data_IF_684754991923
#
_entry.id   IF_684754991923
#
_cell.length_a   1.000
_cell.length_b   1.000
_cell.length_c   1.000
_cell.angle_alpha   90.00
_cell.angle_beta   90.00
_cell.angle_gamma   90.00
#
_symmetry.space_group_name_H-M   'P 1'
#
loop_
_entity.id
_entity.type
_entity.pdbx_description
1 polymer ?
#
# COMPACT_ATOMS: atom_id res chain seq x y z
N UNK A 1 -0.52 15.44 8.42
CA UNK A 1 -1.01 13.84 8.17
C UNK A 1 -1.88 13.48 9.19
N UNK A 2 -2.46 12.69 9.65
CA UNK A 2 -3.40 12.19 10.74
C UNK A 2 -3.76 10.98 10.42
N UNK A 3 -2.81 9.99 9.54
CA UNK A 3 -2.92 8.66 9.33
C UNK A 3 -1.83 8.57 8.90
N UNK A 4 -1.48 7.07 8.72
CA UNK A 4 -0.16 6.51 8.49
C UNK A 4 -1.30 5.15 7.56
N UNK A 5 -1.33 4.76 6.75
CA UNK A 5 -1.54 3.80 6.16
C UNK A 5 -0.72 2.91 5.91
N UNK A 6 -0.24 1.50 6.45
CA UNK A 6 0.99 0.33 6.15
C UNK A 6 0.53 -0.30 5.09
N UNK A 7 1.32 -0.58 3.67
CA UNK A 7 0.69 -1.24 2.63
C UNK A 7 1.72 -2.49 2.28
N UNK A 8 2.43 -2.42 3.64
CA UNK A 8 3.49 -3.80 3.36
C UNK A 8 2.84 -4.62 3.70
N UNK A 9 3.03 -6.03 2.69
CA UNK A 9 2.23 -7.43 3.41
C UNK A 9 3.17 -8.68 4.54
N UNK A 10 4.89 -7.86 4.72
CA UNK A 10 5.45 -8.42 6.10
C UNK A 10 6.36 -7.12 6.99
N UNK A 11 4.83 -6.21 7.37
CA UNK A 11 5.99 -5.15 7.91
C UNK A 11 6.66 -5.71 9.07
N UNK A 12 8.18 -6.42 8.80
CA UNK A 12 8.90 -6.70 9.89
C UNK A 12 10.04 -6.20 9.47
N UNK A 13 11.51 -5.64 10.38
CA UNK A 13 12.37 -5.41 9.58
C UNK A 13 13.84 -5.48 10.79
N UNK A 14 14.61 -6.55 10.19
CA UNK A 14 15.53 -6.94 10.79
C UNK A 14 16.62 -5.78 11.23
N UNK A 15 16.88 -4.83 10.05
CA UNK A 15 17.61 -4.08 9.93
C UNK A 15 17.41 -2.89 10.61
N UNK A 16 16.38 -2.59 10.87
CA UNK A 16 15.50 -1.55 11.51
C UNK A 16 14.27 -2.01 12.14
N UNK A 17 14.54 -2.52 13.32
CA UNK A 17 13.61 -2.95 13.90
C UNK A 17 12.46 -1.73 14.58
N UNK A 18 13.13 -0.34 14.50
CA UNK A 18 12.25 0.70 14.68
C UNK A 18 10.92 1.05 13.82
N UNK A 19 10.88 0.16 12.34
CA UNK A 19 10.22 0.29 11.32
C UNK A 19 9.31 -1.14 11.58
N UNK A 20 9.46 -2.18 12.56
CA UNK A 20 8.29 -2.89 12.30
C UNK A 20 6.93 -2.01 12.84
N UNK A 21 6.03 -3.56 12.76
CA UNK A 21 4.43 -2.69 12.80
C UNK A 21 4.02 -2.49 14.04
N UNK A 22 4.56 -2.73 15.25
CA UNK A 22 4.39 -2.28 16.58
C UNK A 22 5.28 -1.26 16.97
N UNK A 23 6.18 -0.91 16.85
CA UNK A 23 7.32 -0.10 16.93
C UNK A 23 6.68 1.33 16.41
N UNK A 24 6.24 0.79 14.90
CA UNK A 24 6.26 2.24 14.17
C UNK A 24 4.86 2.37 14.67
N UNK A 25 3.59 1.85 15.28
CA UNK A 25 2.16 2.13 15.60
C UNK A 25 2.26 2.60 16.70
N UNK A 26 3.23 2.53 17.85
CA UNK A 26 3.74 3.15 19.18
C UNK A 26 4.16 4.31 18.72
N UNK A 27 5.32 4.80 18.02
CA UNK A 27 5.74 5.97 17.89
C UNK A 27 5.00 7.00 17.19
N UNK A 28 3.96 6.44 16.41
CA UNK A 28 3.06 7.35 15.88
C UNK A 28 1.79 7.35 16.22
N UNK A 29 1.50 6.70 17.18
CA UNK A 29 0.29 7.03 18.68
C UNK A 29 1.15 8.41 19.27
N UNK A 30 2.21 8.23 19.93
CA UNK A 30 3.29 9.15 20.05
C UNK A 30 2.96 10.69 19.80
N UNK A 31 3.21 10.36 18.46
CA UNK A 31 2.89 11.77 17.49
C UNK A 31 1.06 11.98 17.34
N UNK A 32 0.45 11.44 17.99
CA UNK A 32 -0.99 11.82 17.57
C UNK A 32 -1.12 11.57 16.20
N UNK A 33 -0.61 10.02 16.12
CA UNK A 33 -1.28 10.27 14.16
C UNK A 33 -1.49 8.45 14.53
N UNK A 34 -2.62 8.06 13.87
CA UNK A 34 -2.93 6.63 13.49
C UNK A 34 -2.37 5.82 12.85
N UNK A 35 -2.23 4.96 13.10
CA UNK A 35 -1.76 3.95 12.28
C UNK A 35 -2.49 2.69 12.04
N UNK A 36 -2.79 2.05 10.65
CA UNK A 36 -3.39 1.00 10.15
C UNK A 36 -2.43 0.23 8.93
N UNK A 37 -2.60 -0.64 9.95
CA UNK A 37 -1.65 -1.78 8.82
C UNK A 37 -2.82 -2.80 7.96
N UNK A 38 -2.56 -2.54 6.41
CA UNK A 38 -3.51 -2.56 5.28
C UNK A 38 -2.83 -4.04 4.32
N UNK A 39 -2.52 -5.51 5.10
CA UNK A 39 -1.89 -6.14 4.55
C UNK A 39 -2.25 -6.30 3.36
N UNK A 40 -3.50 -6.61 2.72
CA UNK A 40 -4.39 -6.96 1.60
C UNK A 40 -3.98 -5.97 0.20
N UNK A 41 -3.31 -5.22 0.68
CA UNK A 41 -2.52 -3.93 -0.38
C UNK A 41 -1.39 -4.27 -0.17
N UNK A 42 -0.50 -5.41 0.45
CA UNK A 42 0.50 -5.57 0.44
C UNK A 42 1.31 -6.20 -0.80
N UNK A 43 2.28 -5.73 -1.01
CA UNK A 43 2.98 -6.03 -2.72
C UNK A 43 3.24 -7.75 -2.67
N UNK A 44 4.17 -8.41 -3.24
CA UNK A 44 4.95 -9.24 -3.18
C UNK A 44 3.95 -10.56 -3.94
N UNK A 45 3.25 -9.76 -5.10
CA UNK A 45 2.31 -11.02 -5.56
C UNK A 45 3.23 -11.68 -7.23
N UNK A 46 2.77 -12.58 -7.29
CA UNK A 46 3.19 -13.41 -8.42
C UNK A 46 2.05 -13.77 -9.21
N UNK A 47 2.50 -13.23 -10.99
CA UNK A 47 1.08 -13.50 -11.73
C UNK A 47 0.78 -14.28 -12.30
N UNK A 48 -0.34 -14.81 -12.25
CA UNK A 48 -1.32 -15.84 -12.61
C UNK A 48 -0.40 -16.22 -13.91
N UNK A 49 -1.10 -17.85 -14.14
CA UNK A 49 -0.29 -18.15 -15.91
C UNK A 49 -0.76 -17.87 -16.91
N UNK A 50 -2.29 -17.31 -16.85
CA UNK A 50 -2.80 -16.62 -17.87
C UNK A 50 -3.06 -15.19 -17.67
N UNK A 51 -2.13 -14.54 -17.13
CA UNK A 51 -2.38 -12.93 -16.83
C UNK A 51 -2.71 -11.92 -18.11
N UNK A 52 -3.51 -10.99 -17.94
CA UNK A 52 -4.06 -10.70 -18.68
C UNK A 52 -3.46 -8.96 -19.06
N UNK A 53 -2.30 -8.89 -17.59
CA UNK A 53 -1.63 -7.56 -17.55
C UNK A 53 -0.29 -7.61 -17.97
N UNK A 54 0.06 -7.71 -19.98
CA UNK A 54 0.80 -8.31 -20.36
C UNK A 54 1.75 -6.59 -20.86
N UNK A 55 0.95 -5.51 -20.58
CA UNK A 55 1.49 -3.90 -20.56
C UNK A 55 2.48 -4.10 -19.31
N UNK A 56 2.26 -4.96 -18.45
CA UNK A 56 3.55 -4.50 -17.29
C UNK A 56 4.73 -5.62 -17.36
N UNK A 57 6.21 -5.42 -17.86
CA UNK A 57 6.73 -5.88 -18.15
C UNK A 57 7.74 -6.59 -16.83
N UNK A 58 7.75 -5.74 -16.35
CA UNK A 58 7.85 -6.04 -14.66
C UNK A 58 7.15 -7.21 -14.01
N UNK A 59 7.81 -8.83 -13.83
CA UNK A 59 6.92 -9.43 -13.11
C UNK A 59 6.07 -9.19 -11.71
N UNK A 60 7.14 -8.74 -10.95
CA UNK A 60 6.60 -8.21 -9.61
C UNK A 60 4.69 -6.46 -9.97
N UNK A 61 5.04 -5.96 -11.04
CA UNK A 61 3.85 -5.14 -11.07
C UNK A 61 3.09 -6.34 -11.95
N UNK A 62 3.29 -7.25 -12.70
CA UNK A 62 1.96 -7.55 -13.66
C UNK A 62 1.52 -8.86 -12.17
N UNK A 63 2.07 -9.18 -11.77
CA UNK A 63 1.27 -10.00 -10.30
C UNK A 63 0.13 -9.54 -9.57
N UNK A 64 0.91 -7.67 -9.21
CA UNK A 64 0.27 -7.20 -8.33
C UNK A 64 -0.96 -6.86 -9.06
N UNK A 65 -1.01 -6.38 -10.37
CA UNK A 65 -1.83 -6.22 -11.40
C UNK A 65 -3.30 -7.13 -11.56
N UNK A 66 -2.58 -8.66 -11.19
CA UNK A 66 -3.39 -9.45 -11.14
C UNK A 66 -4.12 -9.24 -9.95
N UNK A 67 -3.38 -9.54 -8.49
CA UNK A 67 -4.11 -9.39 -7.55
C UNK A 67 -5.06 -7.97 -7.52
N UNK A 68 -4.78 -7.41 -8.31
CA UNK A 68 -5.69 -5.81 -8.20
C UNK A 68 -7.13 -6.43 -8.62
N UNK A 69 -7.47 -7.49 -9.40
CA UNK A 69 -8.61 -8.18 -9.69
C UNK A 69 -9.27 -9.09 -8.73
N UNK A 70 -8.39 -8.91 -7.70
CA UNK A 70 -9.12 -9.91 -5.98
C UNK A 70 -10.36 -9.66 -5.65
N UNK A 71 -11.08 -10.28 -4.89
CA UNK A 71 -12.22 -9.21 -3.84
C UNK A 71 -10.86 -9.04 -2.50
N UNK A 72 -10.01 -9.75 -2.15
CA UNK A 72 -9.09 -9.17 -1.39
C UNK A 72 -8.37 -7.63 -1.40
N UNK A 73 -7.88 -7.41 -2.67
CA UNK A 73 -7.86 -6.59 -2.95
C UNK A 73 -8.98 -4.92 -2.80
N UNK A 74 -9.65 -5.54 -3.41
CA UNK A 74 -11.28 -4.88 -3.21
C UNK A 74 -11.54 -4.29 -1.71
N UNK A 75 -11.44 -5.30 -1.17
CA UNK A 75 -11.68 -4.98 0.25
C UNK A 75 -10.31 -4.18 1.22
N UNK A 76 -9.12 -4.34 0.47
CA UNK A 76 -8.06 -3.78 1.86
C UNK A 76 -8.53 -2.16 1.12
N UNK A 77 -8.17 -1.53 -0.45
CA UNK A 77 -8.87 -0.94 -1.19
C UNK A 77 -9.80 -0.32 -0.17
N UNK A 78 -11.35 -0.52 -0.15
CA UNK A 78 -12.12 0.21 0.14
C UNK A 78 -12.12 0.64 1.79
N UNK A 79 -11.22 -0.11 2.45
CA UNK A 79 -10.51 0.12 3.70
C UNK A 79 -10.08 1.80 3.72
N UNK A 80 -8.55 1.46 3.02
CA UNK A 80 -7.85 2.81 2.54
C UNK A 80 -8.84 4.12 2.32
N UNK A 81 -9.97 3.61 1.79
CA UNK A 81 -10.68 4.81 1.40
C UNK A 81 -11.51 5.42 2.06
N UNK A 82 -11.72 4.67 2.75
CA UNK A 82 -12.82 5.14 4.24
C UNK A 82 -11.56 5.90 5.10
N UNK A 83 -10.77 5.42 5.51
CA UNK A 83 -9.80 6.07 6.07
C UNK A 83 -9.28 7.70 5.61
N UNK A 84 -9.27 7.46 4.05
CA UNK A 84 -9.20 8.81 3.16
C UNK A 84 -9.91 9.68 3.50
N UNK A 85 -11.09 9.09 3.83
CA UNK A 85 -12.55 10.35 4.24
C UNK A 85 -12.19 11.00 5.31
N UNK A 86 -11.67 9.93 6.43
CA UNK A 86 -12.20 10.73 7.80
C UNK A 86 -10.31 11.46 8.46
N UNK A 87 -9.44 11.15 7.71
CA UNK A 87 -8.31 11.26 7.61
C UNK A 87 -7.23 12.03 6.57
N UNK A 88 -6.52 13.16 6.41
CA UNK A 88 -5.69 13.03 5.87
C UNK A 88 -4.23 11.76 6.06
N UNK A 89 -4.56 11.06 5.10
CA UNK A 89 -3.69 9.17 4.75
C UNK A 89 -2.46 9.64 4.13
N UNK A 90 -1.32 8.76 4.72
CA UNK A 90 0.23 8.83 3.85
C UNK A 90 0.20 7.48 3.82
N UNK A 91 0.11 6.80 2.60
CA UNK A 91 0.19 5.21 2.26
C UNK A 91 1.82 4.97 2.45
N UNK A 92 2.41 4.19 3.23
CA UNK A 92 3.77 3.95 3.69
C UNK A 92 4.06 2.54 3.10
N UNK A 93 5.06 2.50 2.40
CA UNK A 93 5.41 0.64 2.22
C UNK A 93 7.18 0.68 2.50
N UNK A 94 7.95 -0.64 2.42
CA UNK A 94 9.10 -0.53 1.89
C UNK A 94 10.28 0.13 1.30
N UNK A 95 9.79 0.15 0.07
CA UNK A 95 10.41 0.88 -1.18
C UNK A 95 10.10 2.18 -0.98
N UNK A 96 11.46 3.00 -1.34
CA UNK A 96 11.65 4.42 -1.35
C UNK A 96 11.08 5.10 -2.88
N UNK A 97 11.28 4.99 -3.73
CA UNK A 97 10.40 5.16 -5.01
C UNK A 97 9.47 4.15 -5.58
N UNK A 98 8.33 5.19 -5.26
CA UNK A 98 6.87 4.89 -5.15
C UNK A 98 6.93 4.10 -7.01
N UNK A 99 7.28 4.82 -7.62
CA UNK A 99 7.36 4.34 -9.10
C UNK A 99 7.96 2.98 -9.31
N UNK A 100 8.54 2.59 -8.49
CA UNK A 100 9.25 1.03 -8.39
C UNK A 100 8.87 0.22 -7.42
N UNK A 101 7.49 0.50 -6.95
CA UNK A 101 6.76 0.22 -5.99
C UNK A 101 5.08 0.09 -6.46
N UNK A 102 4.44 -1.02 -5.88
CA UNK A 102 2.90 -1.44 -5.69
C UNK A 102 2.49 -0.51 -5.60
N UNK A 103 2.66 1.00 -4.73
CA UNK A 103 2.06 1.83 -4.48
C UNK A 103 1.65 2.99 -5.90
N UNK A 104 2.64 2.74 -6.87
CA UNK A 104 2.58 3.27 -7.79
C UNK A 104 0.90 2.62 -8.21
N UNK A 105 0.55 1.66 -8.36
CA UNK A 105 -0.62 0.52 -8.89
C UNK A 105 -2.00 0.81 -7.97
N UNK A 106 -1.73 1.45 -6.55
CA UNK A 106 -2.38 1.48 -5.70
C UNK A 106 -2.97 3.35 -5.73
N UNK A 107 -1.84 3.81 -6.32
CA UNK A 107 -2.22 5.28 -6.34
C UNK A 107 -3.19 5.89 -7.99
N UNK A 108 -2.61 4.71 -8.25
CA UNK A 108 -3.78 4.76 -10.22
C UNK A 108 -5.05 4.27 -10.03
N UNK A 109 -5.43 3.37 -9.21
CA UNK A 109 -6.73 2.94 -8.37
C UNK A 109 -7.50 3.70 -7.44
N UNK A 110 -6.79 4.81 -6.67
CA UNK A 110 -7.27 5.64 -6.42
C UNK A 110 -7.47 7.23 -7.14
N UNK A 111 -6.94 7.42 -7.87
CA UNK A 111 -6.91 8.05 -8.77
C UNK A 111 -8.34 8.30 -9.78
N UNK A 112 -8.36 6.99 -9.82
CA UNK A 112 -9.57 6.45 -10.75
C UNK A 112 -11.23 6.15 -10.18
N UNK A 113 -10.83 6.22 -8.63
CA UNK A 113 -12.05 6.58 -7.88
C UNK A 113 -12.17 7.88 -7.58
N UNK A 114 -11.52 9.12 -8.00
CA UNK A 114 -11.38 10.49 -7.96
C UNK A 114 -10.43 11.33 -6.68
N UNK A 115 -9.69 10.01 -6.28
CA UNK A 115 -9.06 10.31 -4.87
C UNK A 115 -7.47 11.20 -5.36
N UNK A 116 -7.48 12.47 -4.56
CA UNK A 116 -6.27 13.34 -4.98
C UNK A 116 -5.11 12.73 -4.60
N UNK A 117 -3.95 11.78 -5.44
CA UNK A 117 -2.97 11.73 -4.53
C UNK A 117 -1.97 12.77 -4.94
N UNK A 118 -1.16 12.99 -4.18
CA UNK A 118 0.48 13.60 -3.73
C UNK A 118 1.68 12.68 -3.59
N UNK A 119 2.61 12.29 -4.38
CA UNK A 119 3.60 11.33 -4.29
C UNK A 119 4.72 12.58 -2.76
N UNK A 120 4.88 12.06 -2.38
CA UNK A 120 6.00 12.31 -1.30
C UNK A 120 7.60 11.73 -1.43
N UNK A 121 8.17 12.79 -1.84
CA UNK A 121 9.94 11.75 -2.29
C UNK A 121 10.30 11.89 -1.24
#
# INVERSE_FOLDING_TARGET
MQAVADVRRFPGSRKHPQFGRDALSASLAGAGMSYVWLPALGGRRRPRPDSRNTAWRNASFRGYADYMETADFASGLGALLELCKEQRTAVMCAEAAWWRCHRALISDALCARGVEVVHIP
#
